data_IF_998696312713
#
_entry.id   IF_998696312713
#
_cell.length_a   1.000
_cell.length_b   1.000
_cell.length_c   1.000
_cell.angle_alpha   90.00
_cell.angle_beta   90.00
_cell.angle_gamma   90.00
#
_symmetry.space_group_name_H-M   'P 1'
#
loop_
_entity.id
_entity.type
_entity.pdbx_description
1 polymer ?
#
# COMPACT_ATOMS: atom_id res chain seq x y z
N UNK A 1 15.93 -19.68 -5.73
CA UNK A 1 14.75 -18.87 -5.85
C UNK A 1 14.50 -17.58 -5.60
N UNK A 2 14.34 -16.99 -6.86
CA UNK A 2 14.16 -15.43 -7.06
C UNK A 2 13.16 -14.82 -6.75
N UNK A 3 13.56 -13.32 -6.66
CA UNK A 3 13.18 -12.14 -6.66
C UNK A 3 11.89 -12.54 -7.22
N UNK A 4 11.09 -12.89 -7.88
CA UNK A 4 9.50 -13.24 -8.51
C UNK A 4 8.52 -14.15 -7.80
N UNK A 5 9.21 -14.74 -7.02
CA UNK A 5 7.91 -15.14 -5.91
C UNK A 5 7.95 -14.41 -4.33
N UNK A 6 8.17 -13.57 -4.11
CA UNK A 6 8.58 -12.40 -3.04
C UNK A 6 7.17 -11.49 -3.12
N UNK A 7 6.77 -10.73 -4.38
CA UNK A 7 5.57 -9.91 -4.25
C UNK A 7 4.01 -10.10 -4.38
N UNK A 8 3.87 -11.10 -3.96
CA UNK A 8 2.61 -12.13 -4.07
C UNK A 8 1.13 -10.80 -3.07
N UNK A 9 1.87 -10.30 -1.64
CA UNK A 9 0.52 -9.85 -1.20
C UNK A 9 0.26 -8.25 -1.60
N UNK A 10 1.26 -7.75 -1.79
CA UNK A 10 1.35 -6.45 -2.96
C UNK A 10 0.49 -6.56 -4.29
N UNK A 11 0.93 -7.58 -4.85
CA UNK A 11 0.02 -8.07 -6.34
C UNK A 11 -1.36 -7.95 -6.23
N UNK A 12 -1.49 -8.73 -4.98
CA UNK A 12 -3.06 -8.65 -4.84
C UNK A 12 -3.66 -7.78 -3.73
N UNK A 13 -3.31 -6.65 -3.38
CA UNK A 13 -3.84 -5.12 -3.60
C UNK A 13 -4.70 -5.53 -1.78
N UNK A 14 -3.47 -5.85 -1.11
CA UNK A 14 -3.56 -6.36 0.24
C UNK A 14 -2.69 -5.49 1.27
N UNK A 15 -2.66 -3.99 1.87
CA UNK A 15 -2.74 -3.59 2.96
C UNK A 15 -4.08 -2.85 3.74
N UNK A 16 -4.66 -2.62 3.24
CA UNK A 16 -6.16 -2.33 4.05
C UNK A 16 -6.85 -3.63 4.14
N UNK A 17 -6.80 -4.35 3.54
CA UNK A 17 -7.64 -5.76 2.91
C UNK A 17 -7.66 -6.82 4.17
N UNK A 18 -6.31 -6.89 5.18
CA UNK A 18 -5.89 -7.80 6.05
C UNK A 18 -7.22 -8.19 7.08
N UNK A 19 -7.67 -9.25 6.75
CA UNK A 19 -8.49 -9.82 8.19
C UNK A 19 -8.01 -9.74 9.32
N UNK A 20 -9.03 -8.67 9.47
CA UNK A 20 -8.80 -8.20 11.63
C UNK A 20 -9.95 -9.00 11.92
N UNK A 21 -9.33 -10.33 13.23
CA UNK A 21 -10.04 -11.02 13.89
C UNK A 21 -10.20 -10.38 15.82
N UNK A 22 -11.46 -10.31 15.94
CA UNK A 22 -11.82 -9.97 17.19
C UNK A 22 -11.82 -11.05 18.56
N UNK A 23 -10.59 -11.35 19.10
CA UNK A 23 -10.30 -11.64 20.37
C UNK A 23 -9.83 -10.55 21.32
N UNK A 24 -11.12 -11.03 22.70
CA UNK A 24 -11.22 -10.95 23.69
C UNK A 24 -11.49 -9.43 23.72
N UNK A 25 -12.23 -8.48 22.79
CA UNK A 25 -12.59 -7.37 22.25
C UNK A 25 -11.62 -6.11 22.14
N UNK A 26 -10.60 -6.95 21.57
CA UNK A 26 -9.34 -6.77 20.50
C UNK A 26 -9.11 -6.75 19.16
N UNK A 27 -8.99 -5.95 18.20
CA UNK A 27 -8.87 -6.54 16.99
C UNK A 27 -7.33 -6.93 16.69
N UNK A 28 -7.68 -7.88 16.17
CA UNK A 28 -5.92 -8.35 16.00
C UNK A 28 -5.47 -8.79 14.42
N UNK A 29 -4.50 -8.69 13.56
CA UNK A 29 -3.86 -9.03 12.46
C UNK A 29 -3.35 -10.23 12.98
N UNK A 30 -3.48 -11.33 12.11
CA UNK A 30 -2.65 -12.35 11.96
C UNK A 30 -1.38 -12.66 11.07
N UNK A 31 -0.28 -12.93 11.62
CA UNK A 31 1.41 -12.85 11.53
C UNK A 31 1.22 -13.45 9.84
N UNK A 32 0.25 -14.33 9.59
CA UNK A 32 0.02 -14.91 8.23
C UNK A 32 -0.89 -14.55 7.25
N UNK A 33 -1.85 -13.42 7.54
CA UNK A 33 -2.38 -12.43 7.01
C UNK A 33 -1.74 -11.01 6.28
N UNK A 34 -0.23 -10.81 7.51
CA UNK A 34 0.38 -9.79 7.07
C UNK A 34 1.02 -10.20 5.62
N UNK A 35 0.91 -9.03 4.74
CA UNK A 35 1.82 -9.29 3.35
C UNK A 35 2.90 -9.45 3.46
N UNK A 36 3.20 -10.69 2.84
CA UNK A 36 4.82 -10.90 3.33
C UNK A 36 6.01 -9.85 3.10
N UNK A 37 5.75 -9.14 1.96
CA UNK A 37 6.87 -7.89 1.60
C UNK A 37 7.09 -6.68 3.12
N UNK A 38 5.76 -6.96 3.91
CA UNK A 38 5.65 -6.06 5.14
C UNK A 38 6.49 -6.94 6.33
N UNK A 39 5.94 -8.37 6.41
CA UNK A 39 5.89 -8.79 7.63
C UNK A 39 7.02 -9.40 8.40
N UNK A 40 8.15 -9.79 7.20
CA UNK A 40 9.16 -10.59 7.52
C UNK A 40 10.35 -9.39 7.99
N UNK A 41 10.49 -7.77 7.16
CA UNK A 41 11.36 -6.82 7.22
C UNK A 41 11.18 -5.88 7.56
N UNK A 42 9.77 -4.88 6.62
CA UNK A 42 9.78 -3.53 7.04
C UNK A 42 8.95 -3.53 7.94
N UNK A 43 7.90 -3.92 8.35
CA UNK A 43 7.04 -3.78 9.42
C UNK A 43 7.84 -4.12 11.04
N UNK A 44 9.22 -5.44 11.01
CA UNK A 44 9.73 -5.19 12.60
C UNK A 44 10.58 -4.43 12.38
N UNK A 45 11.40 -4.01 11.20
CA UNK A 45 12.14 -3.12 11.10
C UNK A 45 11.60 -1.43 11.49
N UNK A 46 10.20 -1.10 11.29
CA UNK A 46 9.67 0.01 11.36
C UNK A 46 9.21 -0.06 13.10
N UNK A 47 8.71 -0.92 13.96
CA UNK A 47 8.37 -0.87 15.14
C UNK A 47 9.56 -0.82 15.70
N UNK A 48 10.60 -1.72 15.44
CA UNK A 48 12.25 -1.11 16.23
C UNK A 48 12.60 -0.14 16.34
N UNK A 49 12.10 1.23 15.22
CA UNK A 49 12.48 2.08 14.98
C UNK A 49 11.80 3.08 16.11
N UNK A 50 10.43 2.72 16.23
CA UNK A 50 9.54 3.60 16.93
C UNK A 50 9.77 2.96 18.67
N UNK A 51 10.63 2.36 18.87
CA UNK A 51 10.80 1.50 20.15
C UNK A 51 9.55 1.44 20.99
N UNK A 52 8.39 0.61 19.73
CA UNK A 52 7.37 -0.14 20.47
C UNK A 52 7.82 -1.14 21.10
N UNK A 53 7.10 -1.81 22.44
CA UNK A 53 6.80 -3.17 22.82
C UNK A 53 7.09 -4.07 21.95
N UNK A 54 7.41 -4.94 21.66
CA UNK A 54 7.25 -6.15 20.64
C UNK A 54 6.69 -6.94 21.00
N UNK A 55 6.54 -7.41 22.91
CA UNK A 55 5.69 -8.51 22.91
C UNK A 55 5.66 -7.76 24.44
N UNK A 56 4.68 -7.69 25.54
CA UNK A 56 4.24 -7.49 26.44
C UNK A 56 2.69 -8.13 26.65
N UNK A 57 2.91 -8.63 27.62
CA UNK A 57 1.12 -9.27 28.11
C UNK A 57 0.10 -8.03 28.65
N UNK A 58 1.09 -7.05 29.47
CA UNK A 58 0.13 -6.19 30.21
C UNK A 58 0.32 -4.60 29.17
N UNK A 59 0.92 -4.89 28.23
CA UNK A 59 1.19 -3.21 27.59
C UNK A 59 -0.16 -3.16 26.37
N UNK A 60 -1.13 -2.22 26.58
CA UNK A 60 -1.75 -1.95 25.25
C UNK A 60 -1.31 -1.27 24.28
N UNK A 61 0.24 -1.41 24.11
CA UNK A 61 1.02 -0.88 23.23
C UNK A 61 1.97 -1.80 22.76
N UNK A 62 1.38 -3.43 23.51
CA UNK A 62 2.37 -3.95 22.78
C UNK A 62 2.09 -4.30 21.42
N UNK A 63 3.21 -4.86 20.31
CA UNK A 63 2.76 -4.85 19.17
C UNK A 63 2.10 -6.38 18.87
N UNK A 64 2.37 -7.15 19.45
CA UNK A 64 2.29 -8.63 19.28
C UNK A 64 0.98 -9.06 20.59
N UNK A 65 0.13 -9.92 20.24
CA UNK A 65 -0.68 -11.29 20.98
C UNK A 65 -0.32 -12.01 20.44
N UNK A 66 -0.20 -13.42 21.57
CA UNK A 66 -0.87 -14.79 21.52
C UNK A 66 -1.90 -15.07 22.02
N UNK A 67 -3.20 -14.91 21.05
CA UNK A 67 -4.38 -15.11 22.01
C UNK A 67 -4.43 -16.45 22.26
N UNK A 68 -5.17 -17.01 23.00
CA UNK A 68 -5.57 -18.42 23.46
C UNK A 68 -6.30 -19.04 22.23
N UNK A 69 -6.30 -19.78 21.98
CA UNK A 69 -7.51 -20.64 20.21
C UNK A 69 -7.01 -20.49 18.93
N UNK A 70 -5.86 -19.61 19.13
CA UNK A 70 -4.80 -19.15 17.58
C UNK A 70 -3.90 -20.14 17.63
N UNK A 71 -3.55 -20.59 16.68
CA UNK A 71 -2.15 -21.43 16.15
C UNK A 71 -1.20 -19.89 15.56
N UNK A 72 -0.34 -19.27 16.41
CA UNK A 72 0.20 -18.36 16.23
C UNK A 72 0.51 -17.08 16.81
N UNK A 73 0.94 -15.93 16.03
CA UNK A 73 1.54 -14.83 16.72
C UNK A 73 0.15 -13.95 15.73
N UNK A 74 -0.16 -12.69 16.39
CA UNK A 74 -0.98 -11.31 15.98
C UNK A 74 -0.30 -10.49 15.94
N UNK A 75 -0.05 -9.39 15.62
CA UNK A 75 0.29 -8.09 15.43
C UNK A 75 -1.51 -7.38 16.31
N UNK A 76 -1.31 -6.39 16.63
CA UNK A 76 -2.19 -5.46 17.26
C UNK A 76 -2.97 -4.70 16.30
N UNK A 77 -4.34 -4.56 16.45
CA UNK A 77 -4.42 -3.52 15.57
C UNK A 77 -3.69 -1.60 15.16
N UNK A 78 -3.46 -1.63 16.50
CA UNK A 78 -3.06 -0.21 16.30
C UNK A 78 -1.51 0.45 15.55
N UNK A 79 -0.76 -1.45 15.99
CA UNK A 79 0.50 -1.59 15.52
C UNK A 79 0.76 -1.36 14.16
N UNK A 80 -0.08 -2.00 13.75
CA UNK A 80 -0.49 -2.21 12.29
C UNK A 80 -0.47 -1.27 11.45
N UNK A 81 -2.22 -0.24 11.95
CA UNK A 81 -2.44 1.10 11.45
C UNK A 81 -1.15 1.58 11.80
N UNK A 82 -0.36 2.21 12.52
CA UNK A 82 0.91 2.82 12.51
C UNK A 82 1.53 2.73 11.62
N UNK A 83 1.80 1.79 11.31
CA UNK A 83 2.45 1.08 10.37
C UNK A 83 2.16 1.27 8.94
N UNK A 84 0.64 1.42 8.53
CA UNK A 84 0.62 1.42 7.32
C UNK A 84 0.17 3.62 7.01
N UNK A 85 -0.12 4.28 8.24
CA UNK A 85 -0.32 5.87 8.60
C UNK A 85 1.44 6.23 7.72
N UNK A 86 2.40 5.62 8.64
CA UNK A 86 3.58 5.98 7.90
C UNK A 86 4.39 5.47 6.96
N UNK A 87 3.65 3.95 6.02
CA UNK A 87 3.70 3.96 4.65
C UNK A 87 3.21 5.18 4.09
N UNK A 88 1.75 5.16 3.83
CA UNK A 88 1.22 5.99 3.30
C UNK A 88 2.24 7.69 2.85
N UNK A 89 2.51 8.36 4.40
CA UNK A 89 2.98 8.75 4.80
C UNK A 89 4.01 9.71 3.94
N UNK A 90 5.16 8.43 3.99
CA UNK A 90 6.35 7.98 3.58
C UNK A 90 6.45 7.87 1.77
N UNK A 91 5.21 7.36 1.07
CA UNK A 91 5.22 7.29 -0.31
C UNK A 91 4.74 8.42 -0.62
N UNK A 92 3.56 9.73 0.38
CA UNK A 92 3.14 10.21 -0.47
C UNK A 92 4.38 11.88 -0.30
N UNK A 93 5.15 11.40 0.77
CA UNK A 93 6.73 12.70 0.87
C UNK A 93 7.41 12.34 -0.25
N UNK A 94 7.40 10.46 -1.02
CA UNK A 94 8.59 10.28 -2.31
C UNK A 94 7.96 11.03 -3.37
N UNK A 95 6.36 10.79 -3.42
CA UNK A 95 5.97 11.67 -4.83
C UNK A 95 5.89 12.90 -4.80
N UNK A 96 5.84 13.81 -3.75
CA UNK A 96 6.00 15.30 -3.86
C UNK A 96 7.81 15.37 -3.79
N UNK A 97 8.40 14.46 -3.69
CA UNK A 97 10.20 14.76 -4.33
C UNK A 97 9.94 14.70 -5.47
N UNK A 98 9.52 13.51 -6.34
CA UNK A 98 9.45 13.21 -7.55
C UNK A 98 8.92 14.17 -8.74
N UNK A 99 7.60 15.00 -7.99
CA UNK A 99 6.86 16.18 -8.75
C UNK A 99 7.44 16.96 -9.02
N UNK A 100 8.50 17.40 -7.66
CA UNK A 100 9.97 18.66 -7.67
C UNK A 100 10.74 18.36 -8.74
N UNK A 101 11.54 17.10 -8.49
CA UNK A 101 12.59 16.95 -9.23
C UNK A 101 12.24 16.51 -10.90
N UNK A 102 11.00 16.17 -11.38
CA UNK A 102 10.68 15.83 -13.05
C UNK A 102 10.78 17.30 -13.58
N UNK A 103 10.35 18.56 -12.97
CA UNK A 103 10.34 19.80 -13.14
C UNK A 103 9.32 20.03 -14.33
N UNK A 104 8.30 19.15 -14.29
CA UNK A 104 6.53 19.31 -14.76
C UNK A 104 6.26 20.86 -14.20
N UNK A 105 5.64 21.13 -14.94
CA UNK A 105 4.88 22.44 -15.15
C UNK A 105 3.59 21.86 -14.37
N UNK A 106 3.25 23.11 -13.33
CA UNK A 106 1.73 22.85 -12.21
C UNK A 106 0.76 22.73 -12.89
N UNK A 107 1.15 23.08 -14.38
CA UNK A 107 -0.59 23.23 -15.40
C UNK A 107 -0.28 21.39 -16.24
N UNK A 108 0.92 20.84 -16.38
CA UNK A 108 1.15 19.84 -16.80
C UNK A 108 0.65 18.66 -15.69
N UNK A 109 1.41 19.09 -14.51
CA UNK A 109 1.01 18.20 -13.55
C UNK A 109 -0.83 17.89 -13.19
N UNK A 110 -1.50 18.77 -13.24
CA UNK A 110 -2.86 18.89 -12.65
C UNK A 110 -3.33 18.57 -14.17
N UNK A 111 -3.13 18.24 -15.16
CA UNK A 111 -3.54 17.35 -16.40
C UNK A 111 -3.67 16.09 -16.30
N UNK A 112 -2.28 15.88 -15.47
CA UNK A 112 -2.14 14.08 -16.13
C UNK A 112 -2.89 13.49 -14.58
N UNK A 113 -2.95 14.14 -13.68
CA UNK A 113 -3.77 13.95 -12.24
C UNK A 113 -5.30 14.01 -12.41
N UNK A 114 -5.79 14.69 -13.50
CA UNK A 114 -6.72 14.90 -13.64
C UNK A 114 -7.65 13.79 -15.02
N UNK A 115 -6.84 12.86 -16.14
CA UNK A 115 -7.13 11.80 -16.37
C UNK A 115 -8.29 11.27 -16.05
N UNK A 116 -9.45 10.75 -17.11
CA UNK A 116 -10.55 9.83 -17.09
C UNK A 116 -10.23 8.79 -16.78
N UNK A 117 -9.49 8.25 -17.02
CA UNK A 117 -8.49 6.60 -16.78
C UNK A 117 -8.07 6.38 -15.82
N UNK A 118 -8.15 8.07 -14.72
CA UNK A 118 -7.31 7.62 -13.46
C UNK A 118 -8.51 7.87 -11.98
N UNK A 119 -9.93 7.67 -12.56
CA UNK A 119 -11.04 8.20 -11.93
C UNK A 119 -11.08 7.22 -10.42
N UNK A 120 -10.92 5.71 -10.83
CA UNK A 120 -10.89 4.92 -9.24
C UNK A 120 -10.02 5.27 -8.20
N UNK A 121 -8.48 6.00 -8.95
CA UNK A 121 -7.75 6.27 -7.69
C UNK A 121 -8.03 7.40 -7.06
N UNK A 122 -8.44 8.30 -7.92
CA UNK A 122 -9.09 9.38 -7.35
C UNK A 122 -10.24 9.53 -6.42
N UNK A 123 -10.78 8.52 -6.79
CA UNK A 123 -12.26 8.47 -5.97
C UNK A 123 -11.57 7.67 -4.61
N UNK A 124 -10.86 6.40 -4.62
CA UNK A 124 -9.90 5.31 -3.72
C UNK A 124 -9.31 6.39 -2.90
N UNK A 125 -8.65 7.58 -3.33
CA UNK A 125 -7.58 8.75 -2.43
C UNK A 125 -8.61 9.64 -1.43
N UNK A 126 -9.69 9.65 -2.41
CA UNK A 126 -11.01 10.57 -1.69
C UNK A 126 -11.72 9.39 -0.27
N UNK A 127 -11.76 8.52 -0.50
CA UNK A 127 -12.47 7.50 0.28
C UNK A 127 -11.23 7.53 1.32
N UNK A 128 -9.73 7.13 0.98
CA UNK A 128 -8.72 7.00 2.28
C UNK A 128 -8.99 8.36 3.28
N UNK A 129 -9.47 9.50 2.75
CA UNK A 129 -9.79 10.58 3.68
C UNK A 129 -10.94 11.13 4.79
N UNK A 130 -11.82 9.79 4.52
CA UNK A 130 -12.74 9.73 5.17
C UNK A 130 -12.82 8.48 6.37
N UNK A 131 -13.62 9.19 6.92
CA UNK A 131 -13.80 7.78 8.37
C UNK A 131 -14.38 6.50 7.39
N UNK A 132 -14.02 5.18 7.86
CA UNK A 132 -14.43 4.17 7.79
C UNK A 132 -16.34 4.23 8.05
N UNK A 133 -16.82 3.46 6.76
CA UNK A 133 -18.34 3.91 7.07
C UNK A 133 -18.58 2.19 6.09
N UNK A 134 -20.01 1.93 6.11
CA UNK A 134 -20.43 0.64 5.80
C UNK A 134 -20.05 0.43 4.36
N UNK A 135 -20.18 1.87 3.65
CA UNK A 135 -20.39 2.01 2.12
C UNK A 135 -18.75 2.18 1.45
N UNK A 136 -17.43 2.84 2.61
CA UNK A 136 -16.21 2.63 1.72
C UNK A 136 -15.52 1.90 2.47
N UNK A 137 -16.13 0.98 3.08
CA UNK A 137 -15.66 -0.36 3.72
C UNK A 137 -15.47 -1.53 2.27
N UNK A 138 -16.41 -1.52 1.73
CA UNK A 138 -16.78 -2.67 0.37
C UNK A 138 -14.81 -2.17 0.00
N UNK A 139 -14.71 -1.10 -0.56
CA UNK A 139 -13.42 -0.69 -1.38
C UNK A 139 -12.32 -0.83 -0.48
N UNK A 140 -12.25 -0.38 0.81
CA UNK A 140 -11.02 -0.38 1.86
C UNK A 140 -10.87 -1.81 2.37
N UNK A 141 -11.79 -2.82 2.24
CA UNK A 141 -11.74 -4.32 2.57
C UNK A 141 -11.75 -5.14 1.31
N UNK A 142 -10.69 -5.42 0.51
CA UNK A 142 -10.65 -6.15 -0.63
C UNK A 142 -9.95 -7.48 0.04
N UNK A 143 -9.70 -7.97 1.48
CA UNK A 143 -9.27 -9.53 1.62
C UNK A 143 -10.35 -9.57 2.66
N UNK A 144 -11.63 -9.49 2.93
CA UNK A 144 -12.64 -10.10 3.11
C UNK A 144 -13.92 -10.82 2.46
N UNK A 145 -13.28 -11.49 1.15
CA UNK A 145 -14.45 -11.84 0.43
C UNK A 145 -14.51 -13.69 0.93
N UNK A 146 -15.75 -13.91 0.97
CA UNK A 146 -16.21 -15.53 0.85
C UNK A 146 -15.85 -16.45 0.39
N UNK A 147 -15.21 -15.58 -1.06
CA UNK A 147 -14.53 -16.58 -2.52
C UNK A 147 -12.72 -16.50 -2.38
N UNK A 148 -12.37 -15.02 -1.94
CA UNK A 148 -11.02 -14.65 -1.55
C UNK A 148 -10.90 -13.90 -2.65
N UNK A 149 -9.50 -13.36 -3.62
CA UNK A 149 -8.99 -12.13 -4.12
C UNK A 149 -9.65 -12.72 -5.44
N UNK A 150 -10.37 -11.53 -6.47
CA UNK A 150 -10.47 -11.64 -7.72
C UNK A 150 -9.20 -12.00 -8.00
N UNK A 151 -8.88 -13.24 -9.15
CA UNK A 151 -8.09 -13.13 -9.82
C UNK A 151 -7.89 -12.24 -10.42
N UNK A 152 -6.51 -12.27 -10.75
CA UNK A 152 -5.97 -11.82 -12.29
C UNK A 152 -6.43 -12.56 -13.21
N UNK A 153 -6.98 -11.75 -13.64
CA UNK A 153 -7.89 -11.97 -15.23
C UNK A 153 -6.53 -12.17 -16.29
N UNK A 154 -6.41 -13.15 -16.62
CA UNK A 154 -5.39 -13.81 -17.95
C UNK A 154 -6.42 -12.43 -19.45
N UNK A 155 -6.41 -11.52 -18.98
CA UNK A 155 -6.32 -11.30 -20.38
C UNK A 155 -5.39 -11.33 -21.09
N UNK A 156 -5.52 -12.43 -21.81
CA UNK A 156 -4.80 -12.94 -23.91
C UNK A 156 -3.14 -12.58 -23.35
N UNK A 157 -2.79 -13.25 -22.11
CA UNK A 157 -1.82 -13.77 -21.77
C UNK A 157 -0.65 -12.50 -20.86
N UNK A 158 -1.25 -11.59 -20.15
CA UNK A 158 -0.84 -10.44 -19.45
C UNK A 158 -1.54 -10.54 -18.31
N UNK A 159 -0.61 -10.30 -16.90
CA UNK A 159 -1.00 -10.59 -15.46
C UNK A 159 -0.91 -8.82 -15.30
N UNK A 160 -2.63 -8.46 -15.21
CA UNK A 160 -3.17 -7.08 -14.88
C UNK A 160 -3.65 -6.68 -13.46
N UNK A 161 -3.19 -6.11 -13.11
CA UNK A 161 -3.98 -5.11 -11.68
C UNK A 161 -5.06 -4.27 -11.96
N UNK A 162 -6.60 -4.37 -11.61
CA UNK A 162 -7.59 -3.22 -12.35
C UNK A 162 -7.41 -2.06 -10.96
N UNK A 163 -7.37 -0.86 -11.15
CA UNK A 163 -7.33 0.27 -10.29
C UNK A 163 -8.14 0.12 -9.01
N UNK A 164 -9.54 -0.18 -9.15
CA UNK A 164 -10.61 -0.26 -8.44
C UNK A 164 -10.04 -1.65 -7.06
N UNK A 165 -8.83 -2.53 -7.60
CA UNK A 165 -8.61 -3.36 -6.65
C UNK A 165 -7.38 -2.65 -5.27
N UNK A 166 -7.10 -2.05 -6.12
CA UNK A 166 -6.07 -1.21 -5.57
C UNK A 166 -6.13 -0.83 -4.00
N UNK A 167 -5.56 -1.15 -3.28
CA UNK A 167 -5.57 -0.40 -1.56
C UNK A 167 -5.99 0.85 -1.41
N UNK A 168 -6.50 1.88 -0.49
CA UNK A 168 -6.86 2.77 -0.62
C UNK A 168 -5.95 3.97 -0.12
N UNK A 169 -4.76 3.63 0.56
CA UNK A 169 -4.09 4.02 1.08
C UNK A 169 -2.87 3.77 0.09
N UNK A 170 -2.92 3.39 -0.77
CA UNK A 170 -1.69 3.20 -1.60
C UNK A 170 -2.21 4.39 -3.45
N UNK A 171 -4.13 4.21 -3.48
CA UNK A 171 -4.38 5.04 -4.40
C UNK A 171 -4.22 6.68 -4.43
N UNK A 172 -3.64 6.94 -3.10
CA UNK A 172 -3.01 8.71 -3.86
C UNK A 172 -1.58 8.30 -4.10
N UNK A 173 -0.89 7.24 -3.41
CA UNK A 173 0.83 7.59 -4.03
C UNK A 173 0.97 7.23 -5.35
N UNK A 174 0.02 5.99 -6.13
CA UNK A 174 -0.28 5.38 -7.08
C UNK A 174 -0.36 6.52 -8.45
N UNK A 175 -1.69 7.46 -7.86
CA UNK A 175 -1.77 8.54 -8.88
C UNK A 175 -0.52 9.25 -9.13
N UNK A 176 0.08 9.70 -7.88
CA UNK A 176 0.93 10.45 -8.09
C UNK A 176 2.24 10.20 -8.85
N UNK A 177 2.45 8.83 -8.66
CA UNK A 177 3.24 8.72 -9.37
C UNK A 177 2.94 8.75 -10.72
N UNK A 178 1.74 7.44 -10.97
CA UNK A 178 1.28 7.77 -12.81
C UNK A 178 1.64 8.89 -13.07
N UNK A 179 1.08 9.79 -12.83
CA UNK A 179 1.41 11.55 -13.23
C UNK A 179 2.64 11.74 -13.64
N UNK A 180 3.56 11.06 -13.37
CA UNK A 180 5.23 11.27 -13.46
C UNK A 180 5.47 10.26 -14.52
N UNK A 181 5.17 9.14 -14.21
CA UNK A 181 5.98 8.08 -15.02
C UNK A 181 5.12 7.29 -16.17
N UNK A 182 4.06 7.97 -16.30
CA UNK A 182 3.14 7.22 -17.74
C UNK A 182 2.35 8.67 -18.03
N UNK A 183 3.42 9.60 -18.67
CA UNK A 183 2.18 10.91 -18.76
C UNK A 183 1.70 10.68 -20.22
N UNK A 184 0.30 11.05 -20.01
CA UNK A 184 -0.49 11.12 -21.29
C UNK A 184 -0.34 12.28 -22.10
N UNK A 185 -0.02 12.36 -23.37
CA UNK A 185 -0.35 13.68 -24.02
C UNK A 185 -1.35 14.43 -24.39
N UNK A 186 -1.15 15.48 -24.07
CA UNK A 186 -2.35 16.30 -24.25
C UNK A 186 -3.14 16.00 -25.34
N UNK A 187 -2.60 16.15 -26.73
CA UNK A 187 -3.15 15.77 -28.17
C UNK A 187 -3.84 14.54 -28.46
N UNK A 188 -3.16 13.39 -27.09
CA UNK A 188 -3.50 11.74 -27.51
C UNK A 188 -4.18 11.36 -26.15
N UNK A 189 -5.60 11.25 -26.52
CA UNK A 189 -6.56 11.11 -25.24
C UNK A 189 -6.94 9.12 -24.96
N UNK A 190 -5.73 8.51 -25.70
CA UNK A 190 -5.69 7.02 -25.30
C UNK A 190 -4.51 7.17 -24.04
N UNK A 191 -4.38 6.53 -22.96
CA UNK A 191 -3.49 6.52 -21.50
C UNK A 191 -2.36 5.44 -22.29
N UNK A 192 -1.14 5.32 -21.85
CA UNK A 192 -0.32 4.73 -22.39
C UNK A 192 -0.73 3.61 -22.49
N UNK A 193 0.35 2.10 -23.42
CA UNK A 193 0.16 0.87 -23.69
C UNK A 193 -0.35 -0.31 -22.59
N UNK A 194 0.09 -0.04 -21.28
CA UNK A 194 -0.06 -0.34 -19.88
C UNK A 194 -1.15 -0.52 -19.51
N UNK A 195 -2.02 0.64 -20.15
CA UNK A 195 -3.82 0.62 -19.31
C UNK A 195 -4.34 -0.26 -20.21
N UNK A 196 -5.41 -1.54 -19.68
CA UNK A 196 -6.10 -1.89 -20.16
C UNK A 196 -7.37 -0.99 -19.66
N UNK A 197 -8.50 -1.23 -21.24
CA UNK A 197 -9.54 -0.66 -21.10
C UNK A 197 -10.08 -2.30 -21.15
N UNK A 198 -11.29 -2.42 -20.27
CA UNK A 198 -12.24 -3.37 -20.23
C UNK A 198 -13.70 -2.82 -21.38
N UNK A 199 -14.26 -3.09 -21.96
CA UNK A 199 -15.28 -2.68 -22.85
C UNK A 199 -16.21 -1.97 -22.19
N UNK A 200 -16.16 -1.90 -20.54
CA UNK A 200 -17.38 -1.22 -19.71
C UNK A 200 -16.46 0.17 -18.95
N UNK A 201 -15.46 0.25 -19.30
CA UNK A 201 -14.26 1.24 -18.96
C UNK A 201 -13.46 0.89 -17.50
N UNK A 202 -13.55 -0.67 -17.22
CA UNK A 202 -12.81 -0.88 -16.31
C UNK A 202 -11.45 -0.68 -16.66
N UNK A 203 -10.45 -0.02 -16.00
CA UNK A 203 -9.07 0.66 -16.58
C UNK A 203 -8.16 -0.50 -15.28
N UNK A 204 -7.18 -1.37 -15.78
CA UNK A 204 -6.51 -2.18 -15.55
C UNK A 204 -4.98 -1.58 -15.45
N UNK A 205 -3.80 -2.29 -14.75
CA UNK A 205 -2.67 -1.61 -15.21
C UNK A 205 -1.93 -3.28 -15.43
N UNK A 206 -1.16 -3.00 -16.16
CA UNK A 206 0.16 -3.53 -16.61
C UNK A 206 1.33 -4.02 -15.78
N UNK A 207 2.65 -3.79 -16.59
CA UNK A 207 3.78 -3.29 -16.11
C UNK A 207 4.07 -2.50 -15.37
N UNK A 208 3.58 -1.37 -15.43
CA UNK A 208 3.18 0.00 -14.26
C UNK A 208 3.09 -0.30 -12.69
N UNK A 209 2.07 -1.40 -12.58
CA UNK A 209 1.66 -2.08 -11.52
C UNK A 209 3.14 -2.58 -10.60
N UNK A 210 4.00 -3.45 -11.37
CA UNK A 210 5.07 -4.37 -10.67
C UNK A 210 6.36 -3.11 -10.79
N UNK A 211 6.40 -2.02 -11.46
CA UNK A 211 7.25 -0.97 -11.78
C UNK A 211 6.96 0.31 -9.88
N UNK A 212 5.79 0.44 -9.71
CA UNK A 212 5.41 0.92 -8.83
C UNK A 212 5.66 0.14 -7.56
N UNK A 213 4.70 -1.12 -7.53
CA UNK A 213 5.47 -1.70 -6.05
C UNK A 213 7.14 -1.97 -5.94
N UNK A 214 7.92 -2.08 -6.66
CA UNK A 214 9.35 -1.61 -6.96
C UNK A 214 9.98 -0.68 -6.29
N UNK A 215 9.83 0.51 -7.15
CA UNK A 215 9.55 1.78 -6.55
C UNK A 215 9.26 2.36 -4.60
N UNK A 216 7.97 1.92 -4.41
CA UNK A 216 7.49 1.83 -3.36
C UNK A 216 8.01 1.14 -2.26
N UNK A 217 8.64 -0.07 -2.22
CA UNK A 217 9.67 -0.98 -1.83
C UNK A 217 10.95 0.39 -1.63
N UNK A 218 11.55 0.35 -2.76
CA UNK A 218 12.67 1.08 -2.85
C UNK A 218 12.77 2.26 -1.97
N UNK A 219 11.88 3.02 -1.40
CA UNK A 219 11.38 4.35 -0.95
C UNK A 219 11.43 3.90 0.31
N UNK A 220 10.25 3.10 0.53
CA UNK A 220 10.04 2.51 2.36
C UNK A 220 11.28 1.87 3.01
N UNK A 221 12.09 1.46 1.95
CA UNK A 221 13.56 0.92 2.45
C UNK A 221 14.57 2.05 2.77
N UNK A 222 14.51 3.01 2.12
CA UNK A 222 15.66 4.23 2.42
C UNK A 222 15.29 5.03 3.49
N UNK A 223 13.76 5.21 3.20
CA UNK A 223 13.39 6.03 4.66
C UNK A 223 13.26 5.29 6.12
N UNK A 224 13.28 3.73 6.07
CA UNK A 224 13.71 3.04 6.85
C UNK A 224 14.75 3.32 7.34
N UNK A 225 15.81 2.79 6.61
CA UNK A 225 17.45 2.71 7.10
C UNK A 225 17.57 4.52 7.31
N UNK A 226 16.96 5.14 6.72
CA UNK A 226 17.24 6.58 7.25
C UNK A 226 17.18 6.60 8.57
N UNK A 227 15.95 6.26 8.82
CA UNK A 227 15.34 6.28 10.31
C UNK A 227 16.37 5.34 11.63
N UNK A 228 16.71 4.16 10.43
CA UNK A 228 17.90 3.66 12.03
C UNK A 228 19.10 4.31 11.70
N UNK A 229 19.45 4.89 11.41
CA UNK A 229 20.48 5.63 10.90
C UNK A 229 20.69 6.79 11.95
N UNK A 230 19.16 7.40 11.94
CA UNK A 230 19.29 8.35 12.97
C UNK A 230 18.98 8.28 14.02
N UNK A 231 18.73 7.13 14.32
CA UNK A 231 18.54 6.77 15.96
C UNK A 231 19.82 6.08 16.34
N UNK A 232 20.47 5.63 16.03
CA UNK A 232 21.72 5.30 16.08
C UNK A 232 22.94 6.48 16.70
N UNK A 233 22.88 7.91 15.57
CA UNK A 233 23.78 8.76 16.00
C UNK A 233 22.75 9.58 17.14
N UNK A 234 21.82 9.45 17.41
CA UNK A 234 20.94 9.70 18.61
C UNK A 234 21.20 9.21 19.58
N UNK A 235 21.48 7.68 20.27
CA UNK A 235 21.97 6.76 20.81
C UNK A 235 23.21 7.04 21.24
N UNK A 236 24.15 7.35 20.47
CA UNK A 236 25.56 7.23 20.49
C UNK A 236 26.12 8.89 20.99
N UNK A 237 25.20 9.63 21.30
CA UNK A 237 25.34 10.92 21.74
C UNK A 237 25.85 10.70 23.48
N UNK A 238 27.25 11.21 23.69
CA UNK A 238 27.14 10.93 25.36
C UNK A 238 26.91 11.62 26.32
#
# INVERSE_FOLDING_TARGET
MALRDKFHAIQFGIAAGVPAHEHDGEMLLYWMDVPYEFRDHMFPGWVKVQEMDWWSLESPHSVMRCPLGINGLAYTWCAWEGFVDWMAATLNAAVLQLHRDTGLSPFALAYQLNQTHLEDLRIGKAAAALPLTQCNRERAFKGGLANGVPAIEKSRSQLVTYLHDIPLELCGPLLGWLAVTEPSEPEHSLPSLDFYLDGNGSVALGESWGNFQRWMHRELSEALQTMQLARYDSGNRP
#
